data_IF_256540904354
#
_entry.id   IF_256540904354
#
_cell.length_a   1.000
_cell.length_b   1.000
_cell.length_c   1.000
_cell.angle_alpha   90.00
_cell.angle_beta   90.00
_cell.angle_gamma   90.00
#
_symmetry.space_group_name_H-M   'P 1'
#
loop_
_entity.id
_entity.type
_entity.pdbx_description
1 polymer ?
#
# COMPACT_ATOMS: atom_id res chain seq x y z
N UNK A 1 20.44 1.19 -17.92
CA UNK A 1 21.03 0.10 -17.98
C UNK A 1 20.71 -1.15 -16.75
N UNK A 2 20.26 -1.99 -17.33
CA UNK A 2 20.29 -3.36 -16.03
C UNK A 2 21.28 -3.57 -15.68
N UNK A 3 21.34 -3.72 -14.17
CA UNK A 3 22.13 -4.35 -13.32
C UNK A 3 22.19 -6.27 -13.70
N UNK A 4 22.84 -6.64 -14.79
CA UNK A 4 22.88 -7.86 -14.50
C UNK A 4 23.27 -8.56 -13.57
N UNK A 5 22.97 -8.61 -12.40
CA UNK A 5 23.47 -9.07 -11.16
C UNK A 5 23.43 -11.32 -11.58
N UNK A 6 24.53 -11.19 -12.13
CA UNK A 6 24.52 -12.92 -12.20
C UNK A 6 24.77 -13.69 -11.76
N UNK A 7 23.35 -14.53 -11.70
CA UNK A 7 22.93 -15.70 -10.45
C UNK A 7 23.90 -17.22 -10.65
N UNK A 8 24.22 -17.74 -9.48
CA UNK A 8 25.31 -18.83 -9.78
C UNK A 8 24.43 -19.59 -10.66
N UNK A 9 25.58 -20.65 -11.78
CA UNK A 9 24.48 -21.27 -12.33
C UNK A 9 23.45 -22.12 -11.88
N UNK A 10 23.66 -23.07 -10.41
CA UNK A 10 22.95 -24.12 -9.65
C UNK A 10 21.78 -23.49 -9.45
N UNK A 11 21.83 -21.86 -9.00
CA UNK A 11 20.74 -21.39 -8.81
C UNK A 11 19.42 -21.21 -10.16
N UNK A 12 20.18 -20.69 -10.86
CA UNK A 12 19.06 -20.44 -12.45
C UNK A 12 19.02 -21.85 -12.49
N UNK A 13 19.64 -23.28 -12.58
CA UNK A 13 19.11 -24.26 -13.10
C UNK A 13 18.23 -24.65 -11.69
N UNK A 14 17.73 -23.85 -10.66
CA UNK A 14 16.81 -24.77 -9.64
C UNK A 14 15.56 -23.59 -9.89
N UNK A 15 16.06 -22.03 -10.03
CA UNK A 15 14.85 -21.17 -10.12
C UNK A 15 14.02 -21.85 -12.28
N UNK A 16 14.78 -22.09 -12.78
CA UNK A 16 13.86 -22.49 -14.30
C UNK A 16 13.10 -23.73 -13.78
N UNK A 17 13.18 -24.60 -12.97
CA UNK A 17 12.78 -26.25 -12.49
C UNK A 17 11.24 -25.26 -11.55
N UNK A 18 11.72 -24.15 -10.88
CA UNK A 18 10.98 -23.89 -9.83
C UNK A 18 9.61 -23.27 -10.35
N UNK A 19 9.81 -22.25 -11.26
CA UNK A 19 9.38 -21.06 -12.67
C UNK A 19 8.59 -22.12 -13.27
N UNK A 20 9.13 -23.24 -14.04
CA UNK A 20 8.35 -24.98 -14.65
C UNK A 20 6.95 -25.03 -13.43
N UNK A 21 7.60 -25.22 -12.04
CA UNK A 21 6.66 -25.72 -11.40
C UNK A 21 5.46 -25.08 -11.45
N UNK A 22 5.76 -23.78 -10.79
CA UNK A 22 5.02 -22.55 -10.37
C UNK A 22 4.03 -22.36 -11.92
N UNK A 23 4.45 -22.60 -13.25
CA UNK A 23 3.52 -22.17 -14.13
C UNK A 23 2.75 -23.82 -14.70
N UNK A 24 2.90 -24.82 -14.21
CA UNK A 24 2.28 -25.88 -14.46
C UNK A 24 1.43 -26.40 -13.42
N UNK A 25 1.67 -25.62 -11.68
CA UNK A 25 1.24 -26.04 -11.25
C UNK A 25 0.87 -24.56 -9.91
N UNK A 26 -0.11 -23.71 -10.29
CA UNK A 26 0.10 -22.64 -9.83
C UNK A 26 -0.46 -22.42 -8.70
N UNK A 27 -0.23 -22.40 -7.36
CA UNK A 27 -0.25 -22.06 -6.17
C UNK A 27 -2.08 -20.91 -6.45
N UNK A 28 -3.20 -21.29 -5.47
CA UNK A 28 -4.47 -20.49 -5.92
C UNK A 28 -4.30 -18.68 -5.48
N UNK A 29 -4.77 -18.50 -6.64
CA UNK A 29 -4.61 -16.94 -6.79
C UNK A 29 -3.41 -16.86 -7.41
N UNK A 30 -2.31 -17.31 -7.71
CA UNK A 30 -1.08 -16.40 -8.26
C UNK A 30 -0.52 -17.41 -9.19
N UNK A 31 -0.31 -16.24 -10.28
CA UNK A 31 0.48 -16.69 -11.35
C UNK A 31 1.63 -16.06 -11.82
N UNK A 32 2.43 -16.65 -12.02
CA UNK A 32 4.15 -16.32 -12.28
C UNK A 32 3.54 -16.20 -14.10
N UNK A 33 4.93 -15.05 -14.44
CA UNK A 33 5.30 -14.79 -15.91
C UNK A 33 6.31 -15.36 -16.02
N UNK A 34 6.81 -16.29 -16.99
CA UNK A 34 7.82 -17.05 -16.99
C UNK A 34 8.62 -15.86 -18.06
N UNK A 35 10.05 -16.07 -17.67
CA UNK A 35 10.91 -15.24 -18.75
C UNK A 35 12.20 -15.94 -19.15
N UNK A 36 12.34 -16.17 -19.67
CA UNK A 36 13.78 -17.58 -19.98
C UNK A 36 14.88 -16.58 -20.40
N UNK A 37 14.76 -15.32 -20.32
CA UNK A 37 15.63 -14.43 -20.82
C UNK A 37 16.51 -14.00 -19.68
N UNK A 38 15.10 -13.26 -18.55
CA UNK A 38 16.11 -13.29 -17.01
C UNK A 38 15.60 -13.50 -16.21
N UNK A 39 16.67 -14.26 -15.57
CA UNK A 39 16.02 -14.56 -13.68
C UNK A 39 16.34 -13.59 -12.83
N UNK A 40 17.06 -12.45 -13.17
CA UNK A 40 16.86 -11.95 -11.97
C UNK A 40 16.11 -11.04 -11.37
N UNK A 41 14.80 -11.47 -12.32
CA UNK A 41 13.73 -10.30 -11.75
C UNK A 41 12.15 -11.48 -12.48
N UNK A 42 11.90 -11.53 -11.59
CA UNK A 42 10.11 -12.68 -11.71
C UNK A 42 8.95 -11.77 -11.50
N UNK A 43 7.90 -12.06 -12.52
CA UNK A 43 6.80 -10.86 -12.35
C UNK A 43 5.57 -12.32 -11.79
N UNK A 44 4.80 -11.80 -11.15
CA UNK A 44 3.76 -12.18 -10.65
C UNK A 44 2.12 -11.93 -10.81
N UNK A 45 1.58 -12.14 -10.72
CA UNK A 45 -0.36 -11.90 -10.65
C UNK A 45 -0.70 -12.32 -9.24
N UNK A 46 -1.16 -11.68 -8.15
CA UNK A 46 -1.80 -11.88 -7.21
C UNK A 46 -3.27 -11.62 -7.16
N UNK A 47 -4.33 -12.51 -7.57
CA UNK A 47 -5.26 -12.29 -7.25
C UNK A 47 -5.57 -12.02 -5.62
N UNK A 48 -6.82 -10.82 -5.68
CA UNK A 48 -6.80 -10.63 -4.18
C UNK A 48 -7.26 -11.22 -3.39
N UNK A 49 -7.35 -11.83 -2.39
CA UNK A 49 -8.07 -12.90 -1.23
C UNK A 49 -9.26 -12.41 -1.35
N UNK A 50 -10.39 -13.34 -1.15
CA UNK A 50 -11.90 -13.20 -0.82
C UNK A 50 -11.80 -12.95 0.56
N UNK A 51 -13.21 -11.83 0.99
CA UNK A 51 -13.55 -11.20 2.34
C UNK A 51 -11.95 -10.69 2.64
N UNK A 52 -10.97 -9.92 2.26
CA UNK A 52 -10.14 -8.77 1.99
C UNK A 52 -11.03 -7.74 1.51
N UNK A 53 -10.47 -6.25 1.51
CA UNK A 53 -10.33 -5.17 0.52
C UNK A 53 -9.96 -5.42 -1.01
N UNK A 54 -8.96 -6.35 -0.93
CA UNK A 54 -8.30 -6.41 -2.56
C UNK A 54 -9.01 -7.36 -3.19
N UNK A 55 -10.18 -7.88 -2.58
CA UNK A 55 -10.89 -9.03 -3.54
C UNK A 55 -11.74 -8.53 -4.83
N UNK A 56 -11.32 -9.35 -5.89
CA UNK A 56 -11.52 -8.97 -7.25
C UNK A 56 -10.54 -8.03 -7.70
N UNK A 57 -9.57 -7.68 -6.99
CA UNK A 57 -7.90 -6.78 -8.16
C UNK A 57 -7.07 -8.22 -8.17
N UNK A 58 -6.43 -8.10 -9.07
CA UNK A 58 -5.23 -8.60 -9.44
C UNK A 58 -4.21 -8.02 -9.74
N UNK A 59 -3.08 -8.03 -9.09
CA UNK A 59 -2.17 -7.27 -8.48
C UNK A 59 -0.76 -7.80 -9.08
N UNK A 60 -0.39 -6.97 -10.31
CA UNK A 60 0.98 -7.38 -10.72
C UNK A 60 2.14 -7.05 -9.26
N UNK A 61 2.62 -8.01 -9.50
CA UNK A 61 4.60 -7.17 -8.64
C UNK A 61 5.17 -8.22 -9.30
N UNK A 62 6.82 -7.93 -8.86
CA UNK A 62 7.88 -8.20 -9.00
C UNK A 62 8.77 -8.57 -7.96
N UNK A 63 9.49 -9.51 -8.17
CA UNK A 63 10.58 -9.99 -7.39
C UNK A 63 11.76 -10.21 -8.04
N UNK A 64 12.96 -8.95 -7.21
CA UNK A 64 14.42 -9.05 -7.56
C UNK A 64 14.65 -10.07 -6.77
N UNK A 65 15.67 -11.07 -7.74
CA UNK A 65 16.82 -11.59 -6.84
C UNK A 65 18.02 -11.09 -7.02
N UNK A 66 19.15 -10.90 -5.86
CA UNK A 66 19.97 -10.42 -5.56
C UNK A 66 21.15 -11.67 -6.04
N UNK A 67 22.10 -10.81 -5.93
CA UNK A 67 23.44 -12.05 -6.07
C UNK A 67 23.44 -13.64 -5.00
N UNK A 68 22.94 -12.38 -3.63
CA UNK A 68 23.22 -13.27 -2.15
C UNK A 68 21.91 -14.55 -2.54
N UNK A 69 21.02 -14.38 -3.19
CA UNK A 69 19.78 -15.73 -3.31
C UNK A 69 20.55 -17.12 -3.78
N UNK A 70 19.70 -17.87 -2.71
CA UNK A 70 19.18 -17.95 -2.09
C UNK A 70 19.14 -17.97 -0.79
N UNK A 71 20.30 -17.48 -0.36
CA UNK A 71 21.02 -16.77 1.54
C UNK A 71 19.97 -15.71 1.66
N UNK A 72 20.10 -14.67 0.98
CA UNK A 72 18.84 -13.76 1.21
C UNK A 72 17.12 -14.11 0.57
N UNK A 73 16.48 -13.80 1.32
CA UNK A 73 15.10 -13.80 0.41
C UNK A 73 15.41 -12.93 -1.15
N UNK A 74 14.42 -12.55 -2.49
CA UNK A 74 14.20 -11.80 -3.11
C UNK A 74 13.24 -10.44 -2.48
N UNK A 75 13.77 -9.21 -3.18
CA UNK A 75 12.61 -8.20 -2.94
C UNK A 75 12.08 -8.12 -3.41
N UNK A 76 10.49 -7.92 -2.82
CA UNK A 76 9.28 -7.88 -3.54
C UNK A 76 9.28 -5.99 -4.04
N UNK A 77 7.85 -6.18 -5.22
CA UNK A 77 7.59 -4.95 -5.18
C UNK A 77 6.33 -5.23 -6.48
N UNK A 78 5.00 -4.07 -5.76
CA UNK A 78 3.71 -4.43 -6.22
C UNK A 78 4.02 -3.42 -7.23
N UNK A 79 3.83 -3.28 -8.71
CA UNK A 79 4.15 -2.85 -10.04
C UNK A 79 2.68 -2.08 -9.58
N UNK A 80 1.41 -3.10 -9.40
CA UNK A 80 0.27 -2.19 -9.12
C UNK A 80 0.15 -1.70 -7.77
N UNK A 81 -0.48 -0.52 -8.15
CA UNK A 81 -0.34 0.62 -6.94
C UNK A 81 -1.86 -0.22 -6.01
N UNK A 82 -1.03 -0.26 -4.76
CA UNK A 82 -2.10 -0.79 -4.04
C UNK A 82 -2.03 0.27 -2.28
N UNK A 83 -3.17 -0.06 -1.33
CA UNK A 83 -3.15 0.88 -0.01
C UNK A 83 -3.21 -0.18 0.76
N UNK A 84 -1.73 -0.57 1.44
CA UNK A 84 -1.38 -1.64 2.37
C UNK A 84 -0.36 -1.30 3.57
N UNK A 85 -0.40 -1.28 4.68
CA UNK A 85 0.38 -1.19 5.86
C UNK A 85 1.88 -1.37 5.32
N UNK A 86 2.58 -2.57 4.94
CA UNK A 86 3.40 -3.13 4.68
C UNK A 86 4.16 -2.63 3.25
N UNK A 87 3.52 -1.78 2.65
CA UNK A 87 4.08 -1.63 1.31
C UNK A 87 3.79 -0.17 0.58
N UNK A 88 4.94 0.21 0.51
CA UNK A 88 5.64 1.84 0.50
C UNK A 88 4.93 2.06 -1.02
N UNK A 89 4.85 3.15 -1.01
CA UNK A 89 4.48 4.02 -2.07
C UNK A 89 4.73 3.78 -3.45
N UNK A 90 6.16 3.14 -3.65
CA UNK A 90 7.20 2.78 -4.81
C UNK A 90 6.53 1.41 -4.72
N UNK A 91 6.00 0.83 -4.02
CA UNK A 91 5.39 -0.20 -4.72
C UNK A 91 6.18 -1.38 -3.68
N UNK A 92 7.73 -1.31 -3.40
CA UNK A 92 8.13 -2.26 -2.10
C UNK A 92 7.58 -2.72 -1.13
N UNK A 93 7.76 -3.94 -0.67
CA UNK A 93 7.10 -4.43 0.27
C UNK A 93 8.50 -4.98 1.63
N UNK A 94 7.81 -4.38 2.79
CA UNK A 94 8.62 -4.61 4.02
C UNK A 94 9.50 -5.96 3.87
N UNK A 95 10.59 -5.46 3.98
CA UNK A 95 12.18 -6.15 4.15
C UNK A 95 11.75 -7.63 5.33
N UNK A 96 11.45 -6.87 6.55
CA UNK A 96 10.88 -7.57 7.56
C UNK A 96 10.09 -8.95 7.36
N UNK A 97 8.60 -8.56 6.25
CA UNK A 97 7.79 -9.32 5.64
C UNK A 97 8.27 -11.08 5.33
N UNK A 98 9.35 -10.34 4.12
CA UNK A 98 9.94 -11.53 3.40
C UNK A 98 11.33 -12.42 3.85
N UNK A 99 11.72 -11.34 5.62
CA UNK A 99 12.90 -12.51 5.98
C UNK A 99 12.52 -13.13 7.27
N UNK A 100 11.45 -12.56 8.04
CA UNK A 100 10.92 -13.48 8.44
C UNK A 100 10.35 -15.20 8.23
N UNK A 101 11.13 -15.99 9.17
CA UNK A 101 11.17 -17.36 8.81
C UNK A 101 11.53 -17.97 7.26
N UNK A 102 12.87 -16.63 6.75
CA UNK A 102 13.21 -17.34 5.78
C UNK A 102 14.32 -18.17 5.84
N UNK A 103 14.41 -19.33 4.78
CA UNK A 103 15.57 -19.80 5.12
C UNK A 103 16.21 -20.44 3.27
N UNK A 104 16.98 -20.50 3.48
CA UNK A 104 17.82 -20.94 1.30
C UNK A 104 17.21 -22.30 0.74
N UNK A 105 16.47 -23.23 1.33
CA UNK A 105 15.32 -24.26 1.30
C UNK A 105 14.65 -24.08 1.00
N UNK A 106 13.67 -22.43 0.88
CA UNK A 106 12.54 -21.94 0.33
C UNK A 106 12.59 -21.20 -1.19
N UNK A 107 11.29 -21.81 -1.66
CA UNK A 107 11.48 -21.10 -2.78
C UNK A 107 10.59 -19.33 -3.13
N UNK A 108 10.96 -19.40 -4.48
CA UNK A 108 9.60 -18.55 -4.91
C UNK A 108 8.30 -18.85 -4.68
N UNK A 109 7.81 -19.89 -4.44
CA UNK A 109 6.31 -20.36 -4.33
C UNK A 109 6.47 -20.25 -2.88
N UNK A 110 6.90 -20.09 -2.05
CA UNK A 110 7.07 -19.46 -0.47
C UNK A 110 6.71 -18.00 -0.60
N UNK A 111 7.63 -17.76 -1.19
CA UNK A 111 7.89 -15.94 -0.90
C UNK A 111 6.25 -15.43 -1.39
N UNK A 112 5.68 -16.55 -2.12
CA UNK A 112 4.27 -15.70 -3.19
C UNK A 112 2.72 -15.88 -2.27
N UNK A 113 3.40 -17.20 -1.82
CA UNK A 113 1.91 -17.47 -1.05
C UNK A 113 2.48 -16.26 0.00
N UNK A 114 3.29 -16.05 0.79
CA UNK A 114 3.40 -15.46 2.33
C UNK A 114 3.26 -13.84 1.40
N UNK A 115 3.37 -13.15 0.74
CA UNK A 115 3.18 -12.09 0.24
C UNK A 115 1.42 -12.18 -0.47
N UNK A 116 0.53 -13.47 -0.50
CA UNK A 116 -0.57 -13.26 -0.98
C UNK A 116 -1.55 -12.90 0.75
N UNK A 117 -0.42 -13.98 1.60
CA UNK A 117 -1.15 -14.01 3.26
C UNK A 117 -0.78 -12.72 3.77
N UNK A 118 -0.22 -11.52 3.47
CA UNK A 118 0.09 -10.66 3.73
C UNK A 118 -0.88 -9.86 3.52
N UNK A 119 -1.64 -9.93 2.26
CA UNK A 119 -3.06 -9.36 1.93
C UNK A 119 -3.97 -9.93 2.60
N UNK A 120 -3.97 -10.67 3.29
CA UNK A 120 -5.15 -11.63 4.22
C UNK A 120 -4.85 -10.83 5.79
N UNK A 121 -3.73 -10.93 6.25
CA UNK A 121 -3.60 -10.55 7.93
C UNK A 121 -2.14 -9.68 7.70
N UNK A 122 -2.36 -8.15 7.39
CA UNK A 122 -1.23 -7.00 7.42
C UNK A 122 -0.24 -7.21 9.23
N UNK A 123 0.64 -7.05 8.84
CA UNK A 123 1.56 -6.52 9.77
C UNK A 123 1.85 -5.44 10.52
N UNK A 124 1.10 -4.48 11.24
CA UNK A 124 0.70 -2.74 11.81
C UNK A 124 2.28 -2.52 12.24
N UNK A 125 2.67 -3.45 13.24
CA UNK A 125 4.64 -3.03 13.30
C UNK A 125 5.59 -2.54 12.94
N UNK A 126 5.47 -3.40 11.28
CA UNK A 126 6.09 -3.33 10.42
C UNK A 126 5.88 -2.40 9.28
N UNK A 127 4.89 -1.17 9.61
CA UNK A 127 4.01 -0.30 8.06
C UNK A 127 4.89 0.51 7.99
N UNK A 128 4.98 0.04 6.51
CA UNK A 128 5.90 1.24 5.87
C UNK A 128 4.88 2.21 5.08
N UNK A 129 3.12 1.61 5.23
CA UNK A 129 2.63 3.10 5.01
C UNK A 129 2.00 3.55 5.96
N UNK A 130 2.23 4.47 6.88
CA UNK A 130 1.77 4.74 7.75
C UNK A 130 0.53 5.22 8.03
N UNK A 131 0.18 5.22 7.33
CA UNK A 131 -1.63 5.91 7.33
C UNK A 131 -2.45 4.84 6.89
N UNK A 132 -1.76 3.68 6.39
CA UNK A 132 -2.22 2.92 6.55
C UNK A 132 -2.51 1.75 7.43
N UNK A 133 -1.33 1.67 7.94
CA UNK A 133 -0.87 1.24 9.78
C UNK A 133 -1.85 1.73 10.55
N UNK A 134 -2.17 3.28 10.74
CA UNK A 134 -3.01 3.54 11.53
C UNK A 134 -3.90 3.46 11.65
N UNK A 135 -5.06 3.61 10.09
CA UNK A 135 -6.09 3.28 9.98
C UNK A 135 -6.67 1.45 10.17
N UNK A 136 -5.55 0.86 9.95
CA UNK A 136 -5.89 -0.49 10.51
C UNK A 136 -6.20 -0.81 11.71
N UNK A 137 -5.43 -0.29 12.86
CA UNK A 137 -5.49 -0.39 14.04
C UNK A 137 -6.51 0.29 14.88
N UNK A 138 -7.04 1.58 13.96
CA UNK A 138 -7.99 2.60 14.78
C UNK A 138 -9.33 2.15 13.82
N UNK A 139 -9.35 2.34 13.02
CA UNK A 139 -10.83 2.40 11.96
C UNK A 139 -10.59 1.39 10.83
N UNK A 140 -10.65 0.51 10.98
CA UNK A 140 -10.42 -0.93 10.11
C UNK A 140 -11.53 -0.55 9.20
N UNK A 141 -13.03 0.08 9.47
CA UNK A 141 -13.81 0.17 8.39
C UNK A 141 -13.33 1.33 7.09
N UNK A 142 -12.30 2.43 7.78
CA UNK A 142 -11.78 3.60 6.77
C UNK A 142 -10.63 3.03 6.13
N UNK A 143 -9.88 2.26 6.59
CA UNK A 143 -8.76 1.57 5.91
C UNK A 143 -9.27 0.66 4.80
N UNK A 144 -10.38 -0.27 5.12
CA UNK A 144 -10.65 -1.38 4.32
C UNK A 144 -11.82 -0.25 3.05
N UNK A 145 -12.17 0.81 3.02
CA UNK A 145 -12.47 1.65 1.84
C UNK A 145 -11.77 2.05 1.19
N UNK A 146 -10.49 2.91 1.64
CA UNK A 146 -9.61 3.04 0.91
C UNK A 146 -9.32 1.91 0.48
N UNK A 147 -8.53 0.65 0.65
CA UNK A 147 -8.12 0.04 0.30
C UNK A 147 -8.97 -0.33 -1.30
N UNK A 148 -10.26 -0.79 -0.71
CA UNK A 148 -12.00 -0.95 -1.74
C UNK A 148 -11.59 0.01 -2.67
N UNK A 149 -11.35 0.73 -2.69
CA UNK A 149 -11.17 2.38 -3.88
C UNK A 149 -9.93 2.09 -4.35
N UNK A 150 -8.96 1.64 -3.84
CA UNK A 150 -7.31 1.81 -4.92
C UNK A 150 -7.49 0.28 -5.31
N UNK A 151 -8.31 -0.59 -4.96
CA UNK A 151 -8.35 -1.96 -5.45
C UNK A 151 -9.42 -2.00 -7.01
N UNK A 152 -10.30 -1.30 -6.80
CA UNK A 152 -11.28 -0.67 -7.54
C UNK A 152 -10.65 -0.02 -8.84
N UNK A 153 -9.80 0.90 -8.90
CA UNK A 153 -9.10 2.00 -9.71
C UNK A 153 -7.59 0.93 -10.32
N UNK A 154 -6.61 0.73 -9.68
CA UNK A 154 -5.45 0.34 -10.01
C UNK A 154 -5.50 -1.37 -10.67
N UNK A 155 -6.44 -2.28 -9.67
CA UNK A 155 -6.13 -3.87 -9.72
C UNK A 155 -7.08 -4.47 -10.62
N UNK A 156 -7.98 -3.82 -11.67
CA UNK A 156 -8.87 -4.22 -12.42
C UNK A 156 -8.21 -4.48 -13.90
N UNK A 157 -8.60 -6.06 -14.08
CA UNK A 157 -8.03 -6.24 -15.30
C UNK A 157 -7.94 -4.90 -16.27
N UNK A 158 -6.88 -5.13 -17.01
CA UNK A 158 -7.35 -4.16 -18.16
C UNK A 158 -8.08 -4.71 -19.25
N UNK A 159 -9.01 -4.13 -20.36
CA UNK A 159 -9.70 -5.18 -21.05
C UNK A 159 -8.39 -5.09 -22.11
N UNK A 160 -8.35 -6.12 -22.18
CA UNK A 160 -7.48 -7.04 -24.06
C UNK A 160 -8.10 -6.12 -24.91
N UNK A 161 -7.95 -4.68 -25.51
CA UNK A 161 -8.15 -4.38 -26.65
C UNK A 161 -7.93 -5.29 -27.55
N UNK A 162 -8.65 -6.35 -28.32
CA UNK A 162 -8.02 -7.14 -29.84
C UNK A 162 -7.97 -5.95 -30.54
N UNK A 163 -7.03 -5.86 -30.95
CA UNK A 163 -6.64 -5.14 -32.28
C UNK A 163 -7.24 -5.55 -33.44
N UNK A 164 -8.67 -5.08 -33.73
CA UNK A 164 -9.55 -5.44 -34.78
C UNK A 164 -9.59 -4.49 -35.69
N UNK A 165 -8.66 -4.45 -36.83
CA UNK A 165 -8.18 -3.99 -37.97
C UNK A 165 -10.03 -3.22 -37.91
N UNK A 166 -9.58 -1.67 -37.92
CA UNK A 166 -10.51 -0.50 -38.74
C UNK A 166 -10.16 -0.62 -40.14
N UNK A 167 -11.74 -1.74 -40.54
CA UNK A 167 -11.60 -1.24 -42.09
C UNK A 167 -12.39 0.13 -42.18
N UNK A 168 -12.17 0.87 -42.92
CA UNK A 168 -12.53 2.40 -42.80
C UNK A 168 -13.73 2.36 -43.47
N UNK A 169 -14.68 2.64 -43.22
CA UNK A 169 -15.96 3.24 -43.50
C UNK A 169 -15.53 4.72 -44.26
N UNK A 170 -15.25 5.35 -44.73
CA UNK A 170 -15.98 6.81 -44.80
C UNK A 170 -16.93 6.86 -45.88
N UNK A 171 -17.74 7.67 -44.68
CA UNK A 171 -19.07 8.02 -45.10
C UNK A 171 -19.23 9.59 -45.06
N UNK A 172 -19.19 9.91 -46.53
CA UNK A 172 -18.54 11.79 -46.59
C UNK A 172 -20.11 12.16 -46.43
N UNK A 173 -20.34 13.03 -45.62
CA UNK A 173 -21.38 14.20 -45.62
C UNK A 173 -21.23 14.84 -46.33
N UNK A 174 -22.30 14.95 -47.65
CA UNK A 174 -21.87 16.05 -48.60
C UNK A 174 -23.02 17.36 -47.98
N UNK A 175 -22.39 18.54 -47.90
CA UNK A 175 -23.57 19.11 -47.39
C UNK A 175 -23.38 20.29 -48.55
N UNK A 176 -24.46 20.04 -49.37
CA UNK A 176 -24.53 21.37 -50.74
C UNK A 176 -24.97 22.51 -49.95
N UNK A 177 -24.31 23.66 -50.61
CA UNK A 177 -24.56 24.99 -50.49
C UNK A 177 -25.17 25.73 -51.77
N UNK A 178 -26.54 25.99 -50.97
CA UNK A 178 -26.99 26.87 -51.91
C UNK A 178 -27.56 28.32 -51.45
N UNK A 179 -26.77 29.77 -51.58
CA UNK A 179 -27.23 30.72 -51.94
C UNK A 179 -28.49 31.62 -51.33
N UNK A 180 -27.98 32.71 -50.55
CA UNK A 180 -28.10 34.13 -50.64
C UNK A 180 -29.59 34.45 -50.32
N UNK A 181 -30.01 35.41 -49.54
CA UNK A 181 -30.26 36.69 -49.78
C UNK A 181 -31.05 37.55 -48.33
N UNK A 182 -30.04 38.39 -48.01
CA UNK A 182 -30.35 40.55 -48.20
C UNK A 182 -31.42 40.61 -46.66
N UNK A 183 -30.85 41.08 -45.71
CA UNK A 183 -31.14 42.50 -45.42
C UNK A 183 -30.92 43.21 -44.09
N UNK A 184 -29.51 43.95 -43.50
CA UNK A 184 -30.04 45.10 -42.39
C UNK A 184 -30.36 44.99 -41.20
N UNK A 185 -29.32 45.81 -39.98
CA UNK A 185 -29.25 46.88 -39.61
C UNK A 185 -28.28 47.11 -38.13
N UNK A 186 -27.28 47.86 -38.38
CA UNK A 186 -26.89 48.60 -37.39
C UNK A 186 -27.38 48.63 -36.02
N UNK A 187 -26.95 48.32 -34.73
CA UNK A 187 -27.24 49.47 -33.87
C UNK A 187 -25.74 49.52 -32.71
N UNK A 188 -24.81 50.88 -32.55
CA UNK A 188 -24.08 50.94 -31.84
C UNK A 188 -24.59 51.35 -30.19
N UNK A 189 -23.57 51.08 -28.98
CA UNK A 189 -23.50 52.21 -28.57
C UNK A 189 -22.72 51.25 -26.89
N UNK A 190 -21.91 52.15 -26.39
CA UNK A 190 -21.01 51.61 -24.97
C UNK A 190 -21.50 51.90 -23.67
N UNK A 191 -20.93 51.77 -22.26
CA UNK A 191 -19.37 52.05 -22.46
C UNK A 191 -19.33 51.57 -20.95
N UNK A 192 -17.73 51.62 -20.68
CA UNK A 192 -17.10 51.56 -19.46
C UNK A 192 -16.93 50.68 -18.21
N UNK A 193 -15.80 50.79 -17.26
CA UNK A 193 -14.89 51.11 -17.01
C UNK A 193 -13.65 50.67 -15.90
N UNK A 194 -12.40 50.20 -15.66
CA UNK A 194 -11.86 50.24 -14.25
C UNK A 194 -12.14 48.74 -13.60
N UNK A 195 -10.73 48.25 -13.00
CA UNK A 195 -9.86 48.48 -12.67
C UNK A 195 -9.36 47.19 -11.50
N UNK A 196 -8.12 46.73 -11.53
CA UNK A 196 -7.43 45.84 -10.46
C UNK A 196 -7.82 46.52 -9.21
N UNK A 197 -7.03 45.80 -8.18
CA UNK A 197 -6.82 44.01 -7.97
C UNK A 197 -7.01 43.94 -6.17
N UNK A 198 -6.59 42.64 -5.67
CA UNK A 198 -6.17 41.51 -4.70
C UNK A 198 -5.64 42.56 -3.47
N UNK A 199 -6.17 41.73 -2.09
CA UNK A 199 -4.82 41.95 -1.70
C UNK A 199 -4.81 40.14 -0.56
N UNK A 200 -3.29 39.96 -0.44
CA UNK A 200 -3.07 38.61 0.65
C UNK A 200 -2.12 38.96 1.76
N UNK A 201 -1.88 39.02 2.94
CA UNK A 201 -1.70 39.00 3.55
C UNK A 201 -1.68 37.82 5.32
N UNK A 202 -0.19 37.47 5.16
CA UNK A 202 0.53 36.81 6.51
C UNK A 202 1.18 37.81 7.35
N UNK A 203 1.41 37.44 8.50
CA UNK A 203 2.42 38.28 9.44
C UNK A 203 3.37 36.82 10.16
N UNK A 204 4.65 37.30 9.60
CA UNK A 204 5.74 36.54 10.45
C UNK A 204 6.19 37.96 11.83
N UNK A 205 6.65 37.73 12.76
CA UNK A 205 7.30 38.42 13.26
C UNK A 205 8.54 38.04 13.92
N UNK A 206 9.55 38.64 14.09
CA UNK A 206 11.21 38.26 13.96
C UNK A 206 11.64 39.04 15.13
N UNK A 207 12.38 38.78 16.55
CA UNK A 207 13.26 38.93 17.13
C UNK A 207 14.26 38.95 18.15
N UNK A 208 15.57 37.44 18.28
CA UNK A 208 16.33 38.43 18.26
C UNK A 208 16.98 39.22 19.51
N UNK A 209 17.72 38.61 20.14
CA UNK A 209 19.37 39.00 20.62
C UNK A 209 19.75 38.31 21.79
N UNK A 210 20.92 37.97 21.78
CA UNK A 210 21.79 38.04 23.33
C UNK A 210 22.63 36.80 23.67
N UNK A 211 23.93 36.86 23.32
CA UNK A 211 24.81 36.17 23.55
C UNK A 211 25.03 35.88 25.37
N UNK A 212 26.20 34.18 25.40
CA UNK A 212 27.65 34.26 26.38
C UNK A 212 27.66 33.24 26.70
N UNK A 213 28.76 32.67 26.61
CA UNK A 213 29.92 31.44 27.04
C UNK A 213 29.40 31.28 28.78
N UNK A 214 29.81 30.37 29.43
CA UNK A 214 30.98 29.44 29.74
C UNK A 214 30.47 28.08 30.18
N UNK A 215 31.86 27.29 30.12
CA UNK A 215 31.93 25.98 30.77
C UNK A 215 32.02 25.97 32.18
N UNK A 216 31.55 25.07 33.79
CA UNK A 216 31.81 24.34 34.00
C UNK A 216 31.50 22.76 34.61
N UNK A 217 32.55 22.09 35.16
CA UNK A 217 32.92 21.06 35.45
C UNK A 217 32.01 20.45 36.79
N UNK A 218 31.57 19.13 37.36
CA UNK A 218 31.90 18.44 38.50
C UNK A 218 30.31 18.11 38.88
N UNK A 219 30.24 16.32 38.66
CA UNK A 219 31.13 15.10 39.05
C UNK A 219 30.28 15.28 40.92
N UNK A 220 30.35 13.58 40.98
CA UNK A 220 29.90 13.21 42.66
C UNK A 220 28.51 13.21 42.84
N UNK A 221 27.77 12.07 43.00
CA UNK A 221 27.79 10.40 43.61
C UNK A 221 26.42 10.03 44.13
N UNK A 222 26.65 8.45 43.71
CA UNK A 222 26.20 7.55 44.95
C UNK A 222 24.34 7.98 45.69
N UNK A 223 23.26 7.09 45.40
CA UNK A 223 23.27 6.12 46.05
C UNK A 223 21.86 5.58 46.50
N UNK A 224 21.61 3.95 46.28
CA UNK A 224 20.42 3.79 46.54
C UNK A 224 20.06 3.39 47.91
N UNK A 225 18.86 2.64 47.73
CA UNK A 225 17.49 1.44 49.01
C UNK A 225 17.56 2.58 50.17
N UNK A 226 16.22 2.35 50.53
CA UNK A 226 15.49 1.63 51.91
C UNK A 226 13.77 1.72 51.11
N UNK A 227 12.92 0.44 51.31
CA UNK A 227 12.05 -0.06 52.23
C UNK A 227 10.71 0.42 52.81
N UNK A 228 9.83 0.25 52.26
CA UNK A 228 8.30 -0.43 52.95
C UNK A 228 8.25 0.06 54.45
N UNK A 229 7.11 0.35 54.02
CA UNK A 229 6.08 0.57 55.61
C UNK A 229 4.80 1.50 54.93
N UNK A 230 3.27 1.00 55.51
CA UNK A 230 2.93 0.00 56.05
C UNK A 230 0.90 -0.03 55.79
N UNK A 231 0.62 -0.75 56.27
CA UNK A 231 -1.28 -0.89 56.14
C UNK A 231 -2.10 0.11 56.32
N UNK A 232 -3.04 0.20 55.82
CA UNK A 232 -5.07 0.18 56.56
C UNK A 232 -5.16 1.91 56.83
N UNK A 233 -6.46 2.34 56.16
CA UNK A 233 -8.01 1.61 56.19
C UNK A 233 -8.64 2.60 55.81
N UNK A 234 -9.88 2.45 55.13
CA UNK A 234 -11.49 2.97 55.29
C UNK A 234 -11.74 3.97 54.69
N UNK A 235 -13.12 3.58 53.72
CA UNK A 235 -14.65 4.03 53.82
C UNK A 235 -14.52 5.09 52.69
N UNK A 236 -15.46 4.47 51.97
CA UNK A 236 -16.98 4.95 51.57
C UNK A 236 -16.99 5.60 50.56
N UNK A 237 -18.22 5.07 49.17
CA UNK A 237 -19.48 6.23 48.67
C UNK A 237 -19.12 7.34 47.55
N UNK A 238 -19.08 6.97 46.41
CA UNK A 238 -20.67 7.60 45.42
C UNK A 238 -20.69 7.11 43.77
N UNK A 239 -21.34 6.49 43.59
CA UNK A 239 -21.17 6.40 41.70
C UNK A 239 -21.78 7.58 41.51
N UNK A 240 -21.81 7.88 40.11
CA UNK A 240 -22.88 7.55 38.94
C UNK A 240 -22.55 7.04 37.87
N UNK A 241 -24.02 6.31 37.49
CA UNK A 241 -23.82 5.26 35.80
C UNK A 241 -23.77 6.21 34.63
N UNK A 242 -22.41 5.56 33.45
CA UNK A 242 -22.89 6.51 32.76
C UNK A 242 -23.15 4.97 31.39
N UNK A 243 -24.17 5.13 30.45
CA UNK A 243 -24.44 3.78 29.77
C UNK A 243 -23.49 3.12 28.81
N UNK A 244 -23.57 1.85 28.62
CA UNK A 244 -22.48 1.01 28.12
C UNK A 244 -23.49 0.97 26.90
N UNK A 245 -22.53 1.51 25.58
CA UNK A 245 -22.68 1.05 24.18
C UNK A 245 -21.71 0.81 23.32
N UNK A 246 -20.02 0.66 24.29
CA UNK A 246 -19.04 0.23 23.68
C UNK A 246 -18.67 -1.17 23.70
N UNK A 247 -18.96 -2.30 24.10
CA UNK A 247 -18.95 -3.36 24.62
C UNK A 247 -19.29 -4.21 23.46
N UNK A 248 -20.24 -4.16 22.67
CA UNK A 248 -21.07 -4.93 21.70
C UNK A 248 -20.07 -5.04 20.55
N UNK A 249 -19.63 -3.66 19.97
CA UNK A 249 -18.93 -3.58 18.80
C UNK A 249 -17.39 -4.04 18.72
N UNK A 250 -17.03 -3.86 19.64
CA UNK A 250 -15.53 -4.40 20.22
C UNK A 250 -15.26 -6.19 20.19
N UNK A 251 -16.57 -6.85 21.16
CA UNK A 251 -16.65 -7.87 20.94
C UNK A 251 -16.73 -8.60 19.74
N UNK A 252 -17.69 -8.14 18.52
CA UNK A 252 -18.19 -8.41 17.78
C UNK A 252 -16.91 -8.80 16.50
N UNK A 253 -15.90 -7.34 16.35
CA UNK A 253 -14.65 -7.58 15.82
C UNK A 253 -13.59 -8.28 16.27
N UNK A 254 -13.47 -8.72 17.93
CA UNK A 254 -12.89 -9.78 18.16
C UNK A 254 -13.57 -11.05 17.61
N UNK A 255 -14.33 -11.58 17.63
CA UNK A 255 -15.12 -12.54 17.33
C UNK A 255 -15.19 -13.22 15.43
N UNK A 256 -14.99 -11.78 14.88
CA UNK A 256 -14.61 -11.77 13.19
C UNK A 256 -12.84 -12.06 12.85
N UNK A 257 -12.08 -11.79 13.62
CA UNK A 257 -10.76 -11.96 13.86
C UNK A 257 -10.20 -13.30 14.64
N UNK A 258 -11.08 -13.80 15.58
CA UNK A 258 -10.90 -15.06 15.75
C UNK A 258 -11.33 -16.09 14.92
N UNK A 259 -12.59 -16.21 13.98
CA UNK A 259 -12.88 -16.66 12.89
C UNK A 259 -11.79 -16.68 11.61
N UNK A 260 -11.88 -15.88 11.75
CA UNK A 260 -10.30 -15.38 10.38
C UNK A 260 -9.37 -16.43 10.86
N UNK A 261 -8.95 -16.41 12.05
CA UNK A 261 -7.75 -17.38 12.63
C UNK A 261 -7.78 -18.78 12.67
N UNK A 262 -9.19 -19.04 12.80
CA UNK A 262 -9.43 -20.27 12.71
C UNK A 262 -9.61 -21.09 11.40
N UNK A 263 -9.70 -20.25 10.57
CA UNK A 263 -10.43 -20.86 8.78
C UNK A 263 -8.61 -20.99 8.39
N UNK A 264 -7.48 -20.26 8.75
CA UNK A 264 -6.05 -20.42 8.47
C UNK A 264 -5.48 -21.53 8.95
N UNK A 265 -5.72 -22.09 9.90
CA UNK A 265 -5.19 -23.40 10.98
C UNK A 265 -6.17 -24.65 9.88
N UNK A 266 -6.83 -24.76 8.98
CA UNK A 266 -7.38 -25.57 8.28
C UNK A 266 -6.84 -25.76 6.95
N UNK A 267 -6.11 -24.64 6.01
CA UNK A 267 -5.19 -24.76 4.93
C UNK A 267 -3.69 -25.07 5.47
#
# INVERSE_FOLDING_TARGET
>A
MATNENLPPNVIKQLAKELKNLDETPPEGIKVVVNDDDFSTIYADIDGPAGTPYENGIFRMKLQLSRDFPHSPPKGFFLTKIFHPNIASNGEICVNTLKKDWNPSLGLRHVLIVVRCLLIEPFPESALNEQAGKLLLENYEEYARHARLYTGIHAKAKPKFKSGAITESTTALNVDQTNTSVLNADIKTTPASAALPLPLSLPSTTAARGASQDQVVGVLTESSVNVSTAAAVVSAASAPQKKEVGTAKAQADKKKLDARKKSLKRL
#
